data_IF_983204116548
#
_entry.id   IF_983204116548
#
_cell.length_a   1.000
_cell.length_b   1.000
_cell.length_c   1.000
_cell.angle_alpha   90.00
_cell.angle_beta   90.00
_cell.angle_gamma   90.00
#
_symmetry.space_group_name_H-M   'P 1'
#
loop_
_entity.id
_entity.type
_entity.pdbx_description
1 polymer ?
#
# COMPACT_ATOMS: atom_id res chain seq x y z
N UNK A 1 4.71 -17.59 -37.95
CA UNK A 1 3.24 -17.57 -37.19
C UNK A 1 3.71 -18.67 -36.17
N UNK A 2 4.65 -18.26 -35.08
CA UNK A 2 5.69 -19.19 -33.93
C UNK A 2 5.23 -18.24 -33.07
N UNK A 3 4.98 -18.27 -31.60
CA UNK A 3 5.28 -17.54 -30.52
C UNK A 3 6.53 -17.84 -30.35
N UNK A 4 7.09 -16.58 -30.24
CA UNK A 4 8.30 -16.58 -29.59
C UNK A 4 8.13 -15.83 -28.29
N UNK A 5 8.83 -16.18 -27.16
CA UNK A 5 8.82 -16.40 -26.03
C UNK A 5 8.96 -14.92 -25.34
N UNK A 6 7.76 -14.62 -24.37
CA UNK A 6 7.93 -13.65 -23.74
C UNK A 6 8.94 -13.48 -22.46
N UNK A 7 10.15 -12.82 -22.80
CA UNK A 7 10.60 -12.51 -21.34
C UNK A 7 11.32 -10.78 -21.51
N UNK A 8 10.09 -10.27 -20.72
CA UNK A 8 10.24 -8.91 -19.81
C UNK A 8 9.36 -9.17 -18.86
N UNK A 9 10.39 -9.30 -17.74
CA UNK A 9 10.25 -9.82 -16.57
C UNK A 9 9.60 -8.87 -15.72
N UNK A 10 7.88 -9.13 -15.49
CA UNK A 10 7.23 -8.45 -14.91
C UNK A 10 7.30 -9.79 -14.16
N UNK A 11 8.17 -10.13 -13.05
CA UNK A 11 8.30 -11.49 -12.28
C UNK A 11 7.03 -11.50 -11.72
N UNK A 12 6.50 -12.78 -11.91
CA UNK A 12 5.08 -13.82 -11.33
C UNK A 12 5.05 -13.70 -9.65
N UNK A 13 4.00 -12.98 -9.51
CA UNK A 13 3.36 -13.00 -8.46
C UNK A 13 2.89 -15.13 -8.10
N UNK A 14 3.48 -15.50 -8.49
CA UNK A 14 3.69 -17.47 -8.15
C UNK A 14 3.96 -17.22 -7.04
N UNK A 15 3.40 -16.66 -5.99
CA UNK A 15 3.23 -17.15 -4.91
C UNK A 15 2.62 -18.94 -4.46
N UNK A 16 3.03 -19.85 -5.24
CA UNK A 16 2.75 -20.72 -4.70
C UNK A 16 3.80 -20.54 -3.03
N UNK A 17 2.90 -20.55 -2.16
CA UNK A 17 2.71 -20.72 -0.52
C UNK A 17 2.87 -22.46 -0.67
N UNK A 18 3.82 -22.89 -1.32
CA UNK A 18 4.30 -24.03 -0.12
C UNK A 18 4.68 -23.07 1.43
N UNK A 19 3.66 -22.80 2.32
CA UNK A 19 3.51 -23.05 3.56
C UNK A 19 4.72 -23.42 3.71
N UNK A 20 6.03 -22.90 4.01
CA UNK A 20 6.69 -22.84 5.24
C UNK A 20 5.73 -23.02 6.14
N UNK A 21 5.32 -23.29 7.18
CA UNK A 21 4.93 -22.98 8.08
C UNK A 21 6.46 -22.47 8.72
N UNK A 22 6.12 -21.28 8.65
CA UNK A 22 7.61 -20.47 9.68
C UNK A 22 6.78 -20.30 10.91
N UNK A 23 6.95 -21.57 11.46
CA UNK A 23 6.60 -21.24 12.84
C UNK A 23 7.28 -20.07 13.90
N UNK A 24 6.68 -19.50 14.10
CA UNK A 24 6.82 -18.49 15.14
C UNK A 24 7.62 -19.12 16.63
N UNK A 25 8.43 -20.19 16.48
CA UNK A 25 8.57 -21.26 17.09
C UNK A 25 10.17 -20.97 17.23
N UNK A 26 10.99 -20.22 17.19
CA UNK A 26 12.28 -20.17 18.41
C UNK A 26 13.29 -20.21 17.24
N UNK A 27 14.23 -19.34 16.89
CA UNK A 27 15.49 -19.32 16.53
C UNK A 27 15.84 -18.15 17.25
N UNK A 28 16.48 -17.64 18.27
CA UNK A 28 16.62 -16.89 19.32
C UNK A 28 17.48 -15.56 18.76
N UNK A 29 16.79 -14.15 19.38
CA UNK A 29 17.66 -12.87 19.90
C UNK A 29 16.68 -12.37 20.61
N UNK A 30 17.15 -12.31 21.76
CA UNK A 30 16.46 -11.14 22.58
C UNK A 30 16.82 -9.65 22.04
N UNK A 31 16.23 -9.38 20.90
CA UNK A 31 16.31 -8.32 20.65
C UNK A 31 15.85 -7.25 20.75
N UNK A 32 15.98 -6.34 21.91
CA UNK A 32 14.50 -5.20 22.66
C UNK A 32 14.33 -5.03 21.34
N UNK A 33 12.70 -4.75 21.55
CA UNK A 33 11.73 -3.99 20.78
C UNK A 33 12.11 -2.34 21.46
N UNK A 34 12.48 -1.40 20.67
CA UNK A 34 12.51 0.00 21.30
C UNK A 34 11.24 0.72 20.86
N UNK A 35 11.02 1.78 21.38
CA UNK A 35 9.94 3.04 21.39
C UNK A 35 10.41 3.59 20.50
N UNK A 36 9.59 4.52 19.30
CA UNK A 36 10.40 5.38 18.31
C UNK A 36 10.69 6.11 18.93
N UNK A 37 12.13 6.51 18.18
CA UNK A 37 13.22 7.77 18.89
C UNK A 37 13.16 8.63 17.98
N UNK A 38 13.09 10.45 18.34
CA UNK A 38 12.96 11.39 17.05
C UNK A 38 14.39 11.60 16.46
N UNK A 39 15.13 11.29 15.46
CA UNK A 39 16.48 11.48 14.92
C UNK A 39 16.58 12.65 13.88
N UNK A 40 15.99 13.34 13.41
CA UNK A 40 15.94 14.45 12.71
C UNK A 40 17.24 14.48 11.85
N UNK A 41 17.81 13.46 11.15
CA UNK A 41 18.76 13.61 10.28
C UNK A 41 18.47 13.65 8.70
N UNK A 42 19.02 14.12 8.13
CA UNK A 42 19.10 13.69 6.37
C UNK A 42 19.70 12.34 6.23
N UNK A 43 19.06 11.83 5.70
CA UNK A 43 19.21 10.77 4.76
C UNK A 43 20.07 10.10 3.85
N UNK A 44 21.15 10.04 3.90
CA UNK A 44 22.32 10.08 2.68
C UNK A 44 22.16 10.20 1.35
N UNK A 45 22.82 11.05 0.53
CA UNK A 45 22.20 11.84 -0.54
C UNK A 45 22.75 10.48 -1.70
N UNK A 46 22.00 10.43 -2.66
CA UNK A 46 22.80 9.70 -4.09
C UNK A 46 23.20 10.80 -4.94
N UNK A 47 24.02 10.47 -5.57
CA UNK A 47 24.37 10.89 -6.95
C UNK A 47 23.77 10.21 -8.04
N UNK A 48 23.21 10.85 -8.88
CA UNK A 48 22.38 10.19 -9.87
C UNK A 48 23.45 9.44 -10.88
N UNK A 49 24.59 10.48 -11.18
CA UNK A 49 25.77 10.50 -12.01
C UNK A 49 25.03 11.20 -13.33
N UNK A 50 26.48 11.62 -14.18
CA UNK A 50 26.15 12.46 -14.89
C UNK A 50 26.11 13.82 -14.82
N UNK A 51 27.38 14.73 -14.57
CA UNK A 51 27.61 16.13 -14.67
C UNK A 51 27.36 17.27 -15.78
N UNK A 52 26.89 16.23 -16.87
CA UNK A 52 27.08 17.19 -17.99
C UNK A 52 25.67 17.72 -18.62
N UNK A 53 24.69 17.42 -17.80
CA UNK A 53 23.48 17.57 -18.10
C UNK A 53 23.00 19.10 -17.15
N UNK A 54 22.58 19.96 -18.30
CA UNK A 54 21.89 20.83 -17.99
C UNK A 54 20.64 21.44 -17.57
N UNK A 55 19.94 20.56 -17.10
CA UNK A 55 18.62 20.18 -16.64
C UNK A 55 19.14 19.11 -15.31
N UNK A 56 18.48 19.87 -14.00
CA UNK A 56 18.86 19.93 -12.71
C UNK A 56 17.36 18.56 -12.34
N UNK A 57 18.18 17.33 -12.25
CA UNK A 57 16.89 16.46 -11.77
C UNK A 57 16.88 16.37 -10.36
N UNK A 58 15.39 15.77 -9.42
CA UNK A 58 15.05 16.05 -8.42
C UNK A 58 15.94 15.42 -7.04
N UNK A 59 16.47 16.39 -6.22
CA UNK A 59 17.64 15.74 -5.28
C UNK A 59 17.12 13.91 -4.87
N UNK A 60 17.62 12.97 -4.87
CA UNK A 60 17.47 11.48 -4.27
C UNK A 60 18.31 11.30 -3.07
N UNK A 61 17.47 10.71 -1.85
CA UNK A 61 18.52 9.84 -0.95
C UNK A 61 18.16 8.27 -0.69
N UNK A 62 18.93 8.09 0.24
CA UNK A 62 18.60 6.59 0.50
C UNK A 62 18.74 6.35 2.01
N UNK A 63 17.39 5.81 1.99
CA UNK A 63 16.45 5.74 3.59
C UNK A 63 17.25 4.22 4.38
N UNK A 64 18.03 3.46 3.35
CA UNK A 64 18.12 2.19 3.40
C UNK A 64 16.97 1.32 4.00
N UNK A 65 16.03 1.45 3.22
CA UNK A 65 15.21 -0.04 3.36
C UNK A 65 15.20 -1.00 2.65
N UNK A 66 14.85 -1.95 3.33
CA UNK A 66 15.08 -3.41 2.87
C UNK A 66 13.33 -3.81 2.71
N UNK A 67 12.63 -3.24 2.60
CA UNK A 67 11.31 -3.81 2.11
C UNK A 67 10.37 -2.35 1.26
N UNK A 68 9.45 -2.88 0.81
CA UNK A 68 8.22 -1.83 0.13
C UNK A 68 7.55 -0.83 1.39
N UNK A 69 7.89 0.45 1.34
CA UNK A 69 7.75 1.47 2.00
C UNK A 69 6.37 1.68 1.68
N UNK A 70 5.49 1.96 3.04
CA UNK A 70 3.79 2.43 2.76
C UNK A 70 4.12 4.07 2.94
N UNK A 71 2.91 4.94 2.62
CA UNK A 71 3.10 6.41 2.77
C UNK A 71 1.80 7.01 3.33
N UNK A 72 1.39 7.63 3.84
CA UNK A 72 0.13 8.93 4.41
C UNK A 72 1.13 10.21 4.18
N UNK A 73 0.70 11.47 4.06
CA UNK A 73 0.92 12.64 4.46
C UNK A 73 2.42 13.14 4.10
N UNK A 74 2.79 12.44 2.63
CA UNK A 74 3.97 12.50 2.25
C UNK A 74 5.22 12.47 3.39
N UNK A 75 4.91 11.28 4.10
CA UNK A 75 5.86 10.78 5.29
C UNK A 75 6.04 8.90 4.88
N UNK A 76 6.72 8.34 4.51
CA UNK A 76 7.16 7.20 4.27
C UNK A 76 7.72 6.61 5.11
N UNK A 77 6.81 5.05 5.02
CA UNK A 77 7.41 4.49 6.72
C UNK A 77 8.04 2.52 5.94
N UNK A 78 9.10 2.33 6.07
CA UNK A 78 9.68 1.02 5.67
C UNK A 78 10.61 0.82 6.85
N UNK A 79 11.22 -0.55 6.51
CA UNK A 79 11.95 -0.94 7.81
C UNK A 79 13.38 -1.64 6.58
N UNK A 80 14.84 -1.19 7.72
CA UNK A 80 16.46 -1.64 7.53
C UNK A 80 15.90 -3.42 8.38
N UNK A 81 16.60 -4.28 7.13
CA UNK A 81 16.93 -5.06 7.89
C UNK A 81 18.17 -5.47 8.56
N UNK A 82 18.85 -5.67 10.10
CA UNK A 82 19.74 -6.05 10.44
C UNK A 82 20.51 -7.30 10.81
N UNK A 83 21.08 -7.48 11.54
CA UNK A 83 21.54 -9.32 11.67
C UNK A 83 20.30 -9.80 12.76
N UNK A 84 20.27 -9.05 13.23
CA UNK A 84 19.28 -9.61 15.22
C UNK A 84 17.86 -8.63 15.11
N UNK A 85 17.92 -6.97 14.35
CA UNK A 85 16.32 -6.21 14.18
C UNK A 85 16.19 -6.03 13.28
N UNK A 86 14.99 -5.70 13.01
CA UNK A 86 14.09 -4.87 11.87
C UNK A 86 14.18 -3.45 12.37
N UNK A 87 14.96 -2.53 11.89
CA UNK A 87 14.99 -1.10 12.12
C UNK A 87 13.97 -0.22 11.12
N UNK A 88 12.76 0.30 11.93
CA UNK A 88 11.59 0.67 11.24
C UNK A 88 11.79 2.23 10.70
N UNK A 89 11.55 3.35 10.15
CA UNK A 89 12.43 4.51 9.82
C UNK A 89 10.90 5.33 8.80
N UNK A 90 10.50 6.22 9.36
CA UNK A 90 9.65 7.19 9.28
C UNK A 90 10.76 8.20 8.40
N UNK A 91 10.10 8.46 7.64
CA UNK A 91 11.02 9.49 6.47
C UNK A 91 10.03 10.53 5.78
N UNK A 92 10.42 11.83 5.90
CA UNK A 92 9.46 12.94 4.89
C UNK A 92 9.97 13.36 3.55
N UNK A 93 8.67 13.64 3.02
CA UNK A 93 9.20 14.20 0.91
C UNK A 93 10.53 14.69 1.17
N UNK A 94 11.20 15.71 2.26
CA UNK A 94 12.72 16.15 1.80
C UNK A 94 13.34 15.18 2.19
N UNK A 95 13.26 13.88 2.81
CA UNK A 95 14.31 12.59 3.24
C UNK A 95 14.60 13.35 4.51
N UNK A 96 14.17 13.59 5.66
CA UNK A 96 14.24 13.80 6.73
C UNK A 96 14.09 12.40 7.91
N UNK A 97 14.70 11.94 8.21
CA UNK A 97 14.33 10.91 9.15
C UNK A 97 13.71 11.08 10.10
N UNK A 98 12.45 11.23 10.44
CA UNK A 98 11.61 11.58 11.62
C UNK A 98 12.05 10.85 12.92
N UNK A 99 12.15 9.61 12.59
CA UNK A 99 11.83 9.07 13.57
C UNK A 99 12.49 7.38 13.68
N UNK A 100 13.24 6.44 14.45
CA UNK A 100 13.56 5.03 14.37
C UNK A 100 12.98 4.30 15.46
N UNK A 101 12.59 3.36 15.21
CA UNK A 101 11.80 2.30 16.25
C UNK A 101 12.64 0.51 15.59
N UNK A 102 12.91 0.03 16.86
CA UNK A 102 13.59 -1.28 16.60
C UNK A 102 12.44 -2.50 16.45
N UNK A 103 12.48 -3.26 16.31
CA UNK A 103 11.44 -4.56 16.14
C UNK A 103 12.27 -6.25 16.43
N UNK A 104 11.68 -7.48 16.47
CA UNK A 104 12.20 -8.60 16.86
C UNK A 104 12.01 -8.91 15.11
N UNK A 105 12.89 -9.54 14.34
CA UNK A 105 13.16 -10.15 13.15
C UNK A 105 11.57 -10.83 12.53
N UNK A 106 10.95 -11.60 13.69
CA UNK A 106 9.57 -12.14 13.30
C UNK A 106 8.69 -10.95 13.19
N UNK A 107 8.84 -9.82 13.27
CA UNK A 107 8.19 -8.92 13.55
C UNK A 107 8.00 -7.90 12.49
N UNK A 108 8.05 -8.26 10.87
CA UNK A 108 8.30 -7.60 9.59
C UNK A 108 6.75 -7.06 8.95
N UNK A 109 5.87 -7.35 10.24
CA UNK A 109 4.71 -6.69 9.31
C UNK A 109 3.99 -5.39 9.97
N UNK A 110 3.46 -4.33 9.13
CA UNK A 110 3.62 -3.00 9.55
C UNK A 110 1.95 -2.60 8.39
N UNK A 111 1.76 -1.47 9.37
CA UNK A 111 0.78 -0.41 8.48
C UNK A 111 0.94 0.85 8.73
N UNK A 112 0.58 1.49 7.40
CA UNK A 112 0.23 2.91 7.80
C UNK A 112 -1.27 2.92 7.17
N UNK A 113 -2.06 4.15 8.51
CA UNK A 113 -3.11 3.38 7.77
C UNK A 113 -4.00 5.52 8.63
N UNK A 114 -4.74 6.14 8.57
CA UNK A 114 -5.20 7.16 8.89
C UNK A 114 -6.39 7.20 10.08
N UNK A 115 -6.32 8.47 10.18
CA UNK A 115 -7.35 8.66 11.34
C UNK A 115 -7.75 10.55 11.14
N UNK A 116 -8.57 11.07 12.13
CA UNK A 116 -9.38 11.97 11.58
C UNK A 116 -8.22 13.45 12.36
N UNK A 117 -7.28 12.43 13.03
CA UNK A 117 -5.95 13.14 13.93
C UNK A 117 -4.85 13.41 13.02
N UNK A 118 -4.42 12.66 12.14
CA UNK A 118 -3.53 12.49 11.51
C UNK A 118 -2.99 10.59 11.12
N UNK A 119 -1.83 10.53 10.40
CA UNK A 119 -1.43 9.35 9.90
C UNK A 119 -0.80 8.44 10.92
N UNK A 120 -1.24 7.54 11.28
CA UNK A 120 -0.90 6.14 12.12
C UNK A 120 -0.13 4.97 11.66
N UNK A 121 1.22 5.44 12.32
CA UNK A 121 2.25 3.91 11.85
C UNK A 121 1.77 2.80 12.89
N UNK A 122 0.95 1.63 12.49
CA UNK A 122 1.17 0.42 12.96
C UNK A 122 2.28 -0.58 13.11
N UNK A 123 3.23 -0.86 14.37
CA UNK A 123 4.06 -1.69 14.57
C UNK A 123 3.52 -3.21 15.06
N UNK A 124 4.07 -3.97 14.36
CA UNK A 124 3.95 -5.36 15.22
C UNK A 124 4.77 -5.67 16.41
N UNK A 125 5.17 -5.92 17.10
CA UNK A 125 5.98 -6.79 18.26
C UNK A 125 5.61 -7.90 19.44
N UNK A 126 6.20 -8.45 19.61
CA UNK A 126 6.08 -9.70 20.65
C UNK A 126 6.47 -9.27 22.15
N UNK A 127 5.59 -9.36 22.72
CA UNK A 127 6.17 -8.81 24.05
C UNK A 127 6.72 -10.26 25.04
N UNK A 128 7.76 -9.59 25.36
CA UNK A 128 8.83 -10.78 26.67
C UNK A 128 9.25 -9.97 27.67
N UNK A 129 8.31 -9.47 28.66
CA UNK A 129 9.29 -8.97 29.68
C UNK A 129 8.96 -10.11 30.75
N UNK A 130 8.33 -10.73 31.19
CA UNK A 130 8.20 -11.85 32.27
C UNK A 130 7.73 -13.05 31.93
N UNK A 131 7.29 -13.99 30.59
CA UNK A 131 7.05 -15.30 31.08
C UNK A 131 6.91 -15.67 29.43
N UNK A 132 6.99 -17.43 29.15
CA UNK A 132 7.15 -17.96 28.18
C UNK A 132 6.15 -17.36 27.27
N UNK A 133 5.62 -16.74 26.63
CA UNK A 133 4.45 -16.51 25.99
C UNK A 133 4.47 -15.47 24.78
N UNK A 134 5.05 -15.95 23.48
CA UNK A 134 5.18 -15.56 22.21
C UNK A 134 3.52 -15.00 21.59
N UNK A 135 3.02 -13.61 22.53
CA UNK A 135 2.01 -13.52 22.03
C UNK A 135 1.81 -12.30 21.22
N UNK A 136 1.45 -12.35 20.00
CA UNK A 136 2.09 -10.96 19.07
C UNK A 136 0.96 -9.62 19.56
N UNK A 137 1.37 -8.22 19.21
CA UNK A 137 1.04 -7.53 19.94
C UNK A 137 0.98 -6.37 18.93
N UNK A 138 0.44 -5.29 18.90
CA UNK A 138 0.37 -4.36 17.73
C UNK A 138 0.34 -2.67 18.98
N UNK A 139 1.40 -1.72 18.11
CA UNK A 139 1.42 -1.17 18.73
C UNK A 139 0.95 0.55 17.46
N UNK A 140 -0.10 1.42 17.88
CA UNK A 140 0.23 2.79 16.89
C UNK A 140 0.72 4.21 17.55
N UNK A 141 1.26 4.23 16.74
CA UNK A 141 2.78 5.64 16.46
C UNK A 141 2.14 6.77 15.61
N UNK A 142 2.22 8.12 16.14
CA UNK A 142 1.36 9.28 14.94
C UNK A 142 2.89 8.76 14.15
N UNK A 143 2.78 9.02 12.82
CA UNK A 143 3.54 8.19 11.70
C UNK A 143 4.32 10.05 11.64
N UNK A 144 4.29 11.07 12.49
CA UNK A 144 4.96 12.59 11.84
C UNK A 144 6.18 12.12 13.54
N UNK A 145 5.48 12.02 14.29
CA UNK A 145 6.40 12.25 15.84
C UNK A 145 7.11 11.02 16.44
N UNK A 146 6.66 10.06 16.30
CA UNK A 146 6.58 8.35 16.54
C UNK A 146 6.15 8.87 17.64
N UNK A 147 4.92 9.35 18.55
CA UNK A 147 4.39 9.58 19.95
C UNK A 147 3.98 8.36 19.77
N UNK A 148 3.89 7.42 20.64
CA UNK A 148 2.64 6.83 21.38
C UNK A 148 1.42 6.92 21.64
N UNK A 149 0.49 6.76 19.90
CA UNK A 149 -1.06 6.46 20.41
C UNK A 149 -1.76 5.58 21.28
N UNK A 150 -1.17 4.42 21.16
CA UNK A 150 -1.65 3.31 21.89
C UNK A 150 -1.07 2.06 21.62
N UNK A 151 -1.44 0.95 22.61
CA UNK A 151 -0.60 0.11 22.64
C UNK A 151 0.43 -0.05 23.98
N UNK A 152 0.90 -1.42 24.03
CA UNK A 152 0.91 -2.56 23.39
C UNK A 152 -0.55 -3.35 23.43
N UNK A 153 -0.87 -3.57 22.29
CA UNK A 153 -2.44 -4.18 22.09
C UNK A 153 -2.37 -5.88 21.72
N UNK A 154 -3.03 -6.73 22.67
CA UNK A 154 -2.56 -8.57 22.47
C UNK A 154 -3.64 -8.56 20.57
N UNK A 155 -3.08 -9.18 19.75
CA UNK A 155 -3.59 -9.43 18.13
C UNK A 155 -3.82 -10.76 18.74
N UNK A 156 -4.89 -11.35 17.54
CA UNK A 156 -5.17 -13.03 17.71
C UNK A 156 -4.04 -13.51 16.64
N UNK A 157 -3.42 -12.86 16.50
CA UNK A 157 -2.04 -13.39 14.84
C UNK A 157 -1.60 -11.71 14.06
N UNK A 158 -0.88 -12.54 13.11
CA UNK A 158 -0.71 -11.54 12.44
C UNK A 158 -1.94 -10.73 11.77
N UNK A 159 -0.78 -9.57 11.33
CA UNK A 159 -1.98 -8.27 10.18
C UNK A 159 -2.06 -9.13 9.19
N UNK A 160 -3.43 -8.72 8.22
CA UNK A 160 -3.67 -9.05 6.98
C UNK A 160 -3.52 -8.13 6.30
N UNK A 161 -3.54 -8.21 5.30
CA UNK A 161 -3.19 -7.22 3.59
C UNK A 161 -4.84 -6.58 3.57
N UNK A 162 -5.71 -6.31 4.23
CA UNK A 162 -6.97 -5.97 4.12
C UNK A 162 -7.21 -5.39 4.98
N UNK A 163 -6.16 -4.04 5.35
CA UNK A 163 -5.72 -3.29 6.54
C UNK A 163 -5.58 -3.58 7.43
N UNK A 164 -5.92 -2.44 8.65
CA UNK A 164 -6.07 -2.67 10.05
C UNK A 164 -6.44 -4.16 10.89
N UNK A 165 -6.86 -5.03 10.11
CA UNK A 165 -7.08 -6.52 10.90
C UNK A 165 -6.16 -7.73 10.96
N UNK A 166 -6.13 -8.45 11.92
CA UNK A 166 -5.73 -9.49 12.32
C UNK A 166 -6.39 -11.09 12.26
N UNK A 167 -5.68 -11.85 11.97
CA UNK A 167 -6.17 -13.41 12.14
C UNK A 167 -5.38 -14.14 13.22
N UNK A 168 -6.42 -14.76 13.44
CA UNK A 168 -5.75 -16.16 14.38
C UNK A 168 -5.28 -17.23 13.62
N UNK A 169 -4.62 -18.78 14.11
CA UNK A 169 -4.65 -19.62 13.78
C UNK A 169 -5.97 -20.32 13.65
N UNK A 170 -5.78 -21.37 12.32
CA UNK A 170 -7.12 -21.76 11.64
C UNK A 170 -7.02 -23.31 12.43
N UNK A 171 -8.56 -23.23 13.44
CA UNK A 171 -8.62 -24.40 14.49
C UNK A 171 -8.34 -25.53 14.22
N UNK A 172 -8.24 -26.02 12.44
CA UNK A 172 -7.84 -27.85 11.99
C UNK A 172 -6.46 -27.19 11.18
N UNK A 173 -5.63 -26.47 11.50
CA UNK A 173 -4.61 -26.04 10.88
C UNK A 173 -4.07 -26.69 9.39
N UNK A 174 -5.62 -26.92 8.81
CA UNK A 174 -5.81 -27.09 7.41
C UNK A 174 -7.01 -25.99 6.80
N UNK A 175 -6.98 -24.83 6.48
CA UNK A 175 -7.92 -24.11 5.66
C UNK A 175 -8.02 -22.51 5.89
N UNK A 176 -9.20 -21.95 5.46
CA UNK A 176 -8.81 -20.72 5.32
C UNK A 176 -8.61 -19.89 6.60
N UNK A 177 -8.23 -18.93 6.40
CA UNK A 177 -7.89 -17.87 7.71
C UNK A 177 -8.69 -17.93 8.83
N UNK A 178 -7.83 -17.81 10.18
CA UNK A 178 -8.79 -18.27 11.55
C UNK A 178 -9.42 -17.12 11.96
N UNK A 179 -10.20 -16.84 13.19
CA UNK A 179 -11.00 -15.73 13.41
C UNK A 179 -10.45 -14.53 13.50
N UNK A 180 -11.09 -13.71 12.58
CA UNK A 180 -10.61 -12.17 12.25
C UNK A 180 -10.83 -11.47 13.50
N UNK A 181 -10.20 -9.98 14.15
CA UNK A 181 -10.17 -9.19 14.54
C UNK A 181 -9.68 -8.00 13.88
N UNK A 182 -10.66 -7.10 14.23
CA UNK A 182 -10.20 -5.50 13.44
C UNK A 182 -9.97 -4.37 14.73
N UNK A 183 -8.98 -3.38 14.74
CA UNK A 183 -8.83 -2.57 15.48
C UNK A 183 -8.66 -1.41 15.02
N UNK A 184 -9.34 -0.37 16.14
CA UNK A 184 -9.28 1.21 15.72
C UNK A 184 -8.20 1.39 15.71
N UNK A 185 -7.87 2.18 14.52
CA UNK A 185 -6.60 2.72 13.95
C UNK A 185 -6.11 4.20 15.44
N UNK A 186 -7.36 4.56 15.57
CA UNK A 186 -6.96 5.81 16.70
C UNK A 186 -6.78 4.97 17.92
N UNK A 187 -7.06 4.28 18.56
CA UNK A 187 -7.62 3.97 19.91
C UNK A 187 -6.77 2.73 20.42
N UNK A 188 -6.79 1.67 19.30
CA UNK A 188 -6.36 0.43 19.43
C UNK A 188 -7.41 -0.67 19.76
N UNK A 189 -8.54 -0.46 20.11
CA UNK A 189 -9.73 -0.64 20.65
C UNK A 189 -10.20 -1.92 19.38
N UNK A 190 -10.57 -3.13 20.20
CA UNK A 190 -11.37 -3.48 19.04
C UNK A 190 -13.07 -3.34 18.36
N UNK A 191 -13.05 -2.81 16.95
CA UNK A 191 -14.47 -2.59 17.06
C UNK A 191 -14.87 -3.99 15.89
N UNK A 192 -14.58 -4.77 15.85
CA UNK A 192 -14.88 -6.09 15.51
C UNK A 192 -14.27 -7.16 15.80
N UNK A 193 -15.24 -8.63 16.17
CA UNK A 193 -14.08 -9.55 16.65
C UNK A 193 -14.65 -10.58 15.83
N UNK A 194 -14.26 -12.24 15.03
CA UNK A 194 -15.42 -13.06 15.22
C UNK A 194 -15.14 -13.99 16.13
N UNK A 195 -16.07 -14.38 16.11
CA UNK A 195 -16.31 -15.51 17.32
C UNK A 195 -17.42 -16.82 16.93
N UNK A 196 -17.83 -17.57 18.24
CA UNK A 196 -18.34 -18.80 18.27
C UNK A 196 -19.65 -18.22 17.79
N UNK A 197 -20.54 -18.71 17.28
CA UNK A 197 -22.06 -18.04 17.66
C UNK A 197 -22.33 -16.91 16.62
N UNK A 198 -21.55 -16.07 16.26
CA UNK A 198 -21.30 -14.74 15.78
C UNK A 198 -21.48 -15.24 13.81
N UNK A 199 -22.45 -15.01 13.42
CA UNK A 199 -22.76 -15.22 11.99
C UNK A 199 -21.83 -13.74 11.10
N UNK A 200 -21.52 -12.93 11.75
CA UNK A 200 -20.98 -11.73 10.78
C UNK A 200 -19.21 -12.18 10.66
N UNK A 201 -18.69 -12.03 9.72
CA UNK A 201 -17.15 -12.24 9.40
C UNK A 201 -16.91 -10.80 8.94
N UNK A 202 -15.37 -10.45 9.63
CA UNK A 202 -14.42 -9.47 9.25
C UNK A 202 -13.72 -9.67 7.89
N UNK A 203 -13.80 -8.93 7.13
CA UNK A 203 -13.11 -8.72 5.41
C UNK A 203 -12.00 -7.25 5.70
N UNK A 204 -12.28 -6.49 5.85
CA UNK A 204 -11.48 -5.50 5.91
C UNK A 204 -11.63 -4.21 6.67
N UNK A 205 -10.30 -3.36 7.09
CA UNK A 205 -10.89 -2.24 8.13
C UNK A 205 -9.93 -1.48 7.56
N UNK A 206 -10.34 0.20 6.50
CA UNK A 206 -9.75 0.95 5.76
C UNK A 206 -9.83 2.30 6.71
N UNK A 207 -9.11 3.17 7.45
CA UNK A 207 -9.05 4.49 8.14
C UNK A 207 -10.71 3.81 9.04
N UNK A 208 -11.21 4.69 8.76
CA UNK A 208 -12.88 4.55 9.78
C UNK A 208 -13.66 3.44 8.91
N UNK A 209 -13.56 2.84 7.78
CA UNK A 209 -14.44 2.25 6.92
C UNK A 209 -14.42 0.69 7.52
N UNK A 210 -15.04 0.06 8.21
CA UNK A 210 -15.21 -1.44 8.11
C UNK A 210 -15.83 -1.97 7.16
N UNK A 211 -15.08 -3.21 6.83
CA UNK A 211 -16.20 -4.30 6.29
C UNK A 211 -17.05 -5.51 6.73
N UNK A 212 -17.57 -5.76 6.45
CA UNK A 212 -18.13 -6.98 6.77
C UNK A 212 -18.93 -8.14 5.98
N UNK A 213 -19.35 -9.11 6.43
CA UNK A 213 -20.56 -10.17 5.84
C UNK A 213 -21.05 -10.49 6.58
N UNK A 214 -22.37 -11.03 6.62
CA UNK A 214 -23.33 -11.57 7.27
C UNK A 214 -24.51 -12.78 6.13
N UNK A 215 -24.27 -13.92 6.06
CA UNK A 215 -25.51 -14.94 5.41
C UNK A 215 -24.66 -14.81 4.00
N UNK A 216 -25.38 -13.74 3.09
CA UNK A 216 -25.17 -13.65 1.43
C UNK A 216 -25.09 -12.31 1.75
N UNK A 217 -24.44 -11.24 2.32
CA UNK A 217 -24.65 -9.52 2.38
C UNK A 217 -22.93 -9.26 2.34
N UNK A 218 -22.61 -8.56 2.22
CA UNK A 218 -21.91 -7.43 2.34
C UNK A 218 -22.14 -6.27 3.02
N UNK A 219 -21.60 -5.83 4.00
CA UNK A 219 -21.59 -4.26 4.49
C UNK A 219 -20.55 -3.61 4.85
N UNK A 220 -20.72 -1.72 4.92
CA UNK A 220 -19.78 -1.31 4.96
C UNK A 220 -20.31 -0.78 6.81
N UNK A 221 -19.37 -0.38 7.56
CA UNK A 221 -20.36 0.37 8.49
C UNK A 221 -18.49 2.16 8.92
N UNK A 222 -19.25 2.26 10.01
CA UNK A 222 -18.23 3.28 10.36
C UNK A 222 -17.48 2.52 11.53
N UNK A 223 -16.88 3.12 11.99
CA UNK A 223 -16.02 2.92 14.07
C UNK A 223 -17.12 2.59 14.78
N UNK A 224 -18.04 4.14 15.04
CA UNK A 224 -19.31 3.70 16.00
C UNK A 224 -20.93 2.59 15.57
N UNK A 225 -20.29 2.05 14.01
CA UNK A 225 -21.36 0.74 13.81
C UNK A 225 -22.28 1.15 13.05
N UNK A 226 -22.46 2.42 12.79
CA UNK A 226 -23.38 2.96 11.56
C UNK A 226 -23.34 2.42 10.44
N UNK A 227 -24.41 1.50 10.13
CA UNK A 227 -24.49 0.77 8.60
C UNK A 227 -24.40 2.33 7.61
N UNK A 228 -23.46 2.26 6.79
CA UNK A 228 -23.53 2.90 5.60
C UNK A 228 -24.10 2.59 4.16
N UNK A 229 -23.97 1.05 4.00
CA UNK A 229 -24.63 0.34 3.02
C UNK A 229 -24.40 -1.01 3.29
N UNK A 230 -25.21 -1.37 2.48
CA UNK A 230 -25.51 -3.42 2.09
C UNK A 230 -26.25 -3.09 1.00
N UNK A 231 -24.90 -4.59 0.66
CA UNK A 231 -25.11 -5.05 -0.86
C UNK A 231 -24.98 -6.74 -0.75
N UNK A 232 -25.64 -7.35 -1.56
CA UNK A 232 -25.57 -9.15 -1.63
C UNK A 232 -24.19 -9.06 -2.08
N UNK A 233 -23.11 -10.34 -2.21
CA UNK A 233 -22.53 -10.19 -2.35
C UNK A 233 -21.79 -10.76 -3.60
N UNK A 234 -22.89 -11.33 -4.23
CA UNK A 234 -23.68 -11.91 -5.95
C UNK A 234 -23.23 -10.73 -6.85
N UNK A 235 -23.72 -9.00 -6.58
CA UNK A 235 -23.76 -8.25 -6.45
C UNK A 235 -21.92 -7.75 -6.96
N UNK A 236 -20.73 -8.50 -6.50
CA UNK A 236 -19.44 -8.45 -6.59
C UNK A 236 -19.22 -9.49 -7.45
N UNK A 237 -20.20 -10.42 -8.33
CA UNK A 237 -19.39 -11.29 -8.93
C UNK A 237 -19.32 -12.91 -7.91
N UNK A 238 -19.39 -12.81 -6.29
CA UNK A 238 -18.42 -13.94 -5.66
C UNK A 238 -19.59 -14.05 -4.33
N UNK A 239 -19.20 -15.05 -3.53
CA UNK A 239 -20.25 -15.19 -2.62
C UNK A 239 -19.58 -14.90 -1.34
N UNK A 240 -20.28 -14.88 -0.30
CA UNK A 240 -19.91 -14.10 1.09
C UNK A 240 -18.30 -14.42 1.70
N UNK A 241 -18.16 -15.66 1.51
CA UNK A 241 -17.07 -16.56 1.83
C UNK A 241 -16.15 -16.13 0.83
N UNK A 242 -16.22 -16.39 -0.19
CA UNK A 242 -14.97 -15.38 -0.78
C UNK A 242 -14.88 -14.17 -0.62
N UNK A 243 -15.47 -13.06 -0.84
CA UNK A 243 -15.22 -11.60 -0.37
C UNK A 243 -14.37 -11.40 0.75
N UNK A 244 -14.15 -12.58 1.45
CA UNK A 244 -13.43 -12.64 3.30
C UNK A 244 -12.10 -12.66 2.85
N UNK A 245 -12.20 -13.53 1.57
CA UNK A 245 -10.48 -14.37 1.34
C UNK A 245 -9.70 -13.48 0.13
N UNK A 246 -10.85 -12.80 -0.69
CA UNK A 246 -9.86 -11.66 -2.07
C UNK A 246 -9.48 -10.69 -1.25
N UNK A 247 -8.63 -10.47 -1.91
CA UNK A 247 -7.94 -9.05 -1.68
C UNK A 247 -8.57 -7.88 -1.94
N UNK A 248 -8.53 -6.96 -0.35
CA UNK A 248 -8.83 -5.93 -1.01
C UNK A 248 -7.77 -4.66 -0.64
N UNK A 249 -7.89 -4.09 -1.71
CA UNK A 249 -6.70 -2.92 -1.58
C UNK A 249 -7.15 -1.79 -1.23
N UNK A 250 -6.76 -0.57 -0.44
CA UNK A 250 -7.78 0.88 -0.20
C UNK A 250 -6.99 1.42 -1.36
N UNK A 251 -8.19 2.44 -1.92
CA UNK A 251 -7.33 3.21 -3.32
C UNK A 251 -7.52 4.83 -2.64
N UNK A 252 -7.06 5.32 -1.78
CA UNK A 252 -6.68 6.67 -1.36
C UNK A 252 -7.63 6.41 -0.15
N UNK A 253 -8.61 7.70 0.58
CA UNK A 253 -9.26 7.31 1.45
C UNK A 253 -10.50 6.46 1.96
N UNK A 254 -11.21 6.89 0.48
CA UNK A 254 -13.01 6.41 0.26
C UNK A 254 -12.99 5.03 -0.32
N UNK A 255 -12.12 4.66 -1.71
CA UNK A 255 -12.31 3.57 -2.22
C UNK A 255 -11.56 2.29 -1.83
N UNK A 256 -11.97 1.41 -2.82
CA UNK A 256 -11.25 -0.33 -2.66
C UNK A 256 -11.32 -0.74 -3.98
N UNK A 257 -10.38 -1.28 -4.12
CA UNK A 257 -10.01 -2.51 -5.32
C UNK A 257 -10.11 -3.80 -5.04
N UNK A 258 -11.60 -4.24 -5.40
CA UNK A 258 -11.66 -5.52 -4.81
C UNK A 258 -11.82 -6.55 -6.16
N UNK A 259 -10.89 -7.97 -5.65
CA UNK A 259 -10.04 -8.86 -6.98
C UNK A 259 -9.10 -9.29 -6.77
N UNK A 260 -8.68 -10.50 -7.43
CA UNK A 260 -7.23 -11.26 -7.29
C UNK A 260 -6.13 -9.77 -8.19
N UNK A 261 -5.00 -9.71 -7.39
CA UNK A 261 -3.73 -8.69 -8.09
C UNK A 261 -3.44 -9.51 -9.41
N UNK A 262 -3.69 -8.51 -10.28
CA UNK A 262 -3.14 -8.78 -11.50
C UNK A 262 -4.42 -9.40 -12.59
N UNK A 263 -5.44 -9.72 -11.81
CA UNK A 263 -6.88 -9.81 -12.74
C UNK A 263 -7.64 -8.67 -13.57
N UNK A 264 -7.90 -8.50 -14.41
CA UNK A 264 -8.23 -7.16 -15.19
C UNK A 264 -9.67 -7.24 -15.07
N UNK A 265 -10.15 -8.21 -13.81
CA UNK A 265 -11.60 -8.28 -14.08
C UNK A 265 -11.91 -7.77 -11.86
N UNK A 266 -11.69 -7.08 -11.76
CA UNK A 266 -11.33 -6.20 -10.45
C UNK A 266 -12.36 -5.41 -10.82
N UNK A 267 -12.77 -5.20 -9.30
CA UNK A 267 -14.24 -3.62 -9.07
C UNK A 267 -13.45 -2.61 -8.49
N UNK A 268 -14.04 -1.85 -8.60
CA UNK A 268 -13.76 -0.36 -7.79
C UNK A 268 -14.88 0.14 -7.25
N UNK A 269 -14.76 -0.08 -5.96
CA UNK A 269 -15.82 0.60 -5.09
C UNK A 269 -15.88 1.67 -4.21
N UNK A 270 -16.66 2.40 -4.13
CA UNK A 270 -17.11 3.53 -3.27
C UNK A 270 -17.00 2.90 -1.78
N UNK A 271 -16.66 3.14 -0.54
CA UNK A 271 -16.46 2.60 0.80
C UNK A 271 -17.61 3.04 1.30
N UNK A 272 -17.85 4.29 1.04
CA UNK A 272 -19.38 5.18 2.02
C UNK A 272 -20.42 4.23 1.83
N UNK A 273 -20.68 4.30 0.47
CA UNK A 273 -22.35 4.09 -0.34
C UNK A 273 -21.87 2.10 -1.13
N UNK A 274 -20.96 1.66 -1.15
CA UNK A 274 -21.02 0.68 -1.59
C UNK A 274 -21.05 0.95 -3.16
N UNK A 275 -21.14 1.48 -3.91
CA UNK A 275 -21.23 2.14 -5.23
C UNK A 275 -20.30 1.36 -5.85
N UNK A 276 -20.43 0.29 -7.27
CA UNK A 276 -19.29 0.42 -8.03
C UNK A 276 -19.39 1.89 -8.91
N UNK A 277 -18.29 1.77 -8.64
CA UNK A 277 -17.27 3.34 -9.19
C UNK A 277 -17.52 2.73 -10.67
N UNK A 278 -16.35 1.66 -11.02
CA UNK A 278 -15.87 1.09 -12.17
C UNK A 278 -15.40 -0.36 -11.66
N UNK A 279 -15.47 -1.22 -12.93
CA UNK A 279 -15.33 -2.38 -13.22
C UNK A 279 -14.52 -3.06 -14.32
N UNK A 280 -14.09 -4.02 -14.10
CA UNK A 280 -13.18 -4.61 -15.39
C UNK A 280 -12.04 -3.50 -14.99
N UNK A 281 -11.56 -3.92 -14.34
CA UNK A 281 -10.50 -2.59 -13.62
C UNK A 281 -8.89 -3.71 -13.08
N UNK A 282 -7.70 -3.06 -13.82
CA UNK A 282 -6.55 -4.06 -13.50
C UNK A 282 -6.43 -3.46 -12.25
N UNK A 283 -6.10 -2.30 -12.65
CA UNK A 283 -5.38 -1.45 -11.30
C UNK A 283 -6.29 0.09 -11.35
N UNK A 284 -6.15 0.33 -9.96
CA UNK A 284 -6.63 2.06 -9.68
C UNK A 284 -5.24 2.89 -8.71
N UNK A 285 -5.94 4.28 -8.38
CA UNK A 285 -5.40 5.08 -8.12
C UNK A 285 -5.95 6.56 -7.68
N UNK A 286 -5.75 6.87 -6.38
CA UNK A 286 -6.19 8.35 -6.12
C UNK A 286 -4.99 9.11 -6.32
N UNK A 287 -5.42 10.22 -7.25
CA UNK A 287 -4.41 11.47 -7.12
C UNK A 287 -5.42 12.65 -6.27
N UNK A 288 -4.91 13.08 -4.95
CA UNK A 288 -5.35 13.53 -3.79
C UNK A 288 -5.27 15.29 -4.55
N UNK A 289 -4.01 15.50 -5.54
CA UNK A 289 -3.59 17.12 -5.94
C UNK A 289 -4.94 17.46 -7.47
N UNK A 290 -5.40 16.34 -8.17
CA UNK A 290 -5.90 16.86 -9.06
C UNK A 290 -7.33 16.30 -8.39
N UNK A 291 -7.44 15.46 -7.62
CA UNK A 291 -9.20 14.77 -6.39
C UNK A 291 -9.47 14.30 -8.17
N UNK A 292 -8.72 13.05 -8.48
CA UNK A 292 -9.12 12.50 -9.43
C UNK A 292 -8.78 10.62 -9.09
N UNK A 293 -9.77 9.64 -9.84
CA UNK A 293 -9.46 8.57 -9.45
C UNK A 293 -9.12 8.22 -10.90
N UNK A 294 -7.52 7.60 -11.25
CA UNK A 294 -7.61 6.72 -12.22
C UNK A 294 -7.52 5.54 -11.85
N UNK A 295 -8.44 4.64 -12.89
CA UNK A 295 -8.28 3.70 -13.35
C UNK A 295 -7.74 2.98 -14.68
N UNK A 296 -7.80 1.78 -14.47
CA UNK A 296 -6.93 0.88 -15.77
C UNK A 296 -7.73 -0.20 -16.10
N UNK A 297 -8.33 0.11 -17.48
CA UNK A 297 -8.54 -1.46 -18.14
C UNK A 297 -8.49 -1.47 -19.24
N UNK A 298 -9.54 -1.36 -20.41
CA UNK A 298 -9.16 -1.20 -21.63
C UNK A 298 -7.99 -0.04 -21.95
N UNK A 299 -8.77 0.98 -21.32
CA UNK A 299 -8.20 2.33 -21.42
C UNK A 299 -8.07 2.59 -19.78
N UNK A 300 -7.38 3.88 -20.24
CA UNK A 300 -7.11 4.56 -18.59
C UNK A 300 -8.08 5.71 -18.91
N UNK A 301 -8.64 5.41 -17.27
CA UNK A 301 -9.61 6.68 -17.24
C UNK A 301 -9.44 7.56 -16.35
N UNK A 302 -9.74 8.86 -16.06
CA UNK A 302 -9.88 9.93 -14.90
C UNK A 302 -11.92 9.92 -14.50
N UNK A 303 -11.51 9.62 -13.37
CA UNK A 303 -13.61 9.88 -12.44
C UNK A 303 -13.06 10.70 -11.98
N UNK A 304 -14.41 11.26 -11.39
CA UNK A 304 -14.58 12.20 -9.76
C UNK A 304 -14.76 10.66 -8.98
N UNK A 305 -14.96 11.02 -7.55
CA UNK A 305 -14.94 9.98 -6.34
C UNK A 305 -16.34 9.57 -6.94
N UNK A 306 -16.94 10.15 -7.54
CA UNK A 306 -18.71 9.17 -7.66
C UNK A 306 -18.07 8.05 -8.76
N UNK A 307 -17.45 8.13 -9.54
CA UNK A 307 -17.55 7.06 -10.79
C UNK A 307 -17.71 8.59 -11.91
N UNK A 308 -18.02 9.43 -11.42
CA UNK A 308 -18.23 10.18 -13.33
C UNK A 308 -17.20 10.35 -13.88
N UNK A 309 -17.11 9.93 -15.27
CA UNK A 309 -15.90 9.58 -16.04
C UNK A 309 -15.77 11.66 -16.42
N UNK A 310 -14.50 11.95 -16.12
CA UNK A 310 -13.91 13.08 -16.32
C UNK A 310 -13.40 13.13 -17.58
N UNK A 311 -12.49 12.03 -18.06
CA UNK A 311 -11.70 11.85 -19.37
C UNK A 311 -11.45 10.19 -19.45
N UNK A 312 -10.87 10.23 -20.97
CA UNK A 312 -10.56 8.51 -20.96
C UNK A 312 -9.84 8.76 -22.06
N UNK A 313 -8.75 8.14 -22.25
CA UNK A 313 -7.72 8.06 -23.18
C UNK A 313 -7.18 6.12 -23.54
N UNK A 314 -6.39 6.09 -24.54
CA UNK A 314 -5.92 4.48 -24.62
C UNK A 314 -4.88 4.62 -23.96
N UNK A 315 -4.36 3.82 -23.29
CA UNK A 315 -3.17 3.26 -22.68
C UNK A 315 -2.10 3.47 -23.95
N UNK A 316 -0.71 4.09 -23.68
CA UNK A 316 0.16 4.05 -24.53
C UNK A 316 0.94 2.79 -24.84
N UNK A 317 0.96 2.63 -25.69
CA UNK A 317 1.36 1.04 -26.94
C UNK A 317 2.74 0.83 -25.87
N UNK A 318 2.48 -0.31 -25.12
CA UNK A 318 3.67 -0.95 -24.70
C UNK A 318 3.91 -0.28 -23.47
N UNK A 319 3.39 0.43 -22.78
CA UNK A 319 3.41 0.72 -21.61
C UNK A 319 2.25 0.84 -20.77
N UNK A 320 3.22 0.45 -19.49
CA UNK A 320 2.07 0.15 -18.06
C UNK A 320 2.02 1.55 -17.46
N UNK A 321 0.99 1.62 -16.66
CA UNK A 321 0.87 2.38 -15.64
C UNK A 321 2.08 2.48 -14.06
N UNK A 322 2.80 2.92 -14.05
CA UNK A 322 3.67 2.78 -12.32
C UNK A 322 3.38 3.33 -11.75
N UNK A 323 3.03 4.78 -11.79
CA UNK A 323 2.72 5.49 -10.10
C UNK A 323 1.58 6.41 -10.84
N UNK A 324 0.98 6.51 -10.10
CA UNK A 324 -0.36 8.16 -10.13
C UNK A 324 0.03 8.57 -8.75
N UNK A 325 0.31 10.17 -9.11
CA UNK A 325 0.48 11.11 -8.11
C UNK A 325 1.08 12.02 -8.55
N UNK A 326 1.08 13.79 -7.01
CA UNK A 326 1.41 14.73 -7.40
C UNK A 326 0.79 15.52 -9.04
N UNK A 327 -0.56 14.93 -9.60
CA UNK A 327 -1.04 15.44 -10.72
C UNK A 327 -0.73 14.56 -11.67
N UNK A 328 0.48 13.08 -11.99
CA UNK A 328 0.98 12.75 -12.49
C UNK A 328 0.25 10.93 -13.01
N UNK A 329 0.63 10.79 -13.83
CA UNK A 329 0.16 9.43 -14.27
C UNK A 329 1.65 9.15 -15.22
N UNK A 330 2.57 8.25 -14.17
CA UNK A 330 3.83 7.67 -15.10
C UNK A 330 3.90 7.02 -15.39
N UNK A 331 4.42 6.52 -16.31
CA UNK A 331 4.34 4.83 -17.76
C UNK A 331 5.82 4.12 -16.80
N UNK A 332 5.80 3.06 -16.96
CA UNK A 332 6.92 2.35 -16.93
C UNK A 332 6.93 1.84 -18.77
N UNK A 333 7.67 2.07 -19.51
CA UNK A 333 7.85 2.00 -21.01
C UNK A 333 9.00 1.04 -20.85
N UNK A 334 8.48 -0.14 -21.09
CA UNK A 334 9.09 -1.60 -21.16
C UNK A 334 10.32 -1.33 -22.38
N UNK A 335 11.39 -1.47 -21.50
CA UNK A 335 12.97 -1.41 -22.24
C UNK A 335 12.79 -1.94 -23.90
N UNK A 336 11.92 -1.84 -24.95
CA UNK A 336 11.75 -1.71 -26.15
C UNK A 336 11.94 -0.60 -27.02
N UNK A 337 13.22 0.04 -27.08
CA UNK A 337 13.34 1.47 -27.71
C UNK A 337 13.35 0.62 -29.31
N UNK A 338 11.90 0.75 -29.66
CA UNK A 338 11.82 -0.04 -31.18
C UNK A 338 11.85 1.25 -31.89
N UNK A 339 12.91 0.89 -33.15
CA UNK A 339 14.01 1.58 -33.71
C UNK A 339 12.78 1.81 -35.29
N UNK A 340 11.61 1.55 -34.77
CA UNK A 340 10.17 1.98 -36.13
C UNK A 340 9.81 3.11 -35.87
N UNK A 341 9.46 3.63 -34.60
CA UNK A 341 8.97 4.63 -34.14
C UNK A 341 9.16 5.77 -33.70
N UNK A 342 9.59 6.92 -34.36
CA UNK A 342 10.84 7.91 -33.51
C UNK A 342 10.28 9.28 -32.13
N UNK A 343 8.65 8.63 -32.16
CA UNK A 343 8.07 9.81 -31.36
C UNK A 343 8.27 8.90 -29.69
N UNK A 344 9.17 9.48 -28.71
CA UNK A 344 8.91 9.00 -27.51
C UNK A 344 7.33 8.36 -26.75
N UNK A 345 7.13 7.03 -26.36
CA UNK A 345 5.86 7.37 -25.80
C UNK A 345 5.87 8.21 -24.76
N UNK A 346 5.04 8.67 -24.31
CA UNK A 346 4.64 10.10 -22.80
C UNK A 346 5.08 9.00 -21.63
N UNK A 347 6.44 9.78 -21.42
CA UNK A 347 7.16 9.04 -19.70
C UNK A 347 5.53 9.24 -18.49
N UNK A 348 4.71 10.70 -19.01
CA UNK A 348 4.20 10.55 -17.76
C UNK A 348 2.50 11.50 -18.77
N UNK A 349 1.32 11.21 -17.99
CA UNK A 349 0.40 12.25 -18.47
C UNK A 349 -0.67 13.02 -17.06
N UNK A 350 -1.09 13.73 -17.39
CA UNK A 350 -1.84 14.90 -16.29
C UNK A 350 -2.32 13.44 -15.93
N UNK A 351 -2.70 13.80 -14.41
CA UNK A 351 -4.25 13.43 -13.72
C UNK A 351 -5.26 14.03 -13.99
N UNK A 352 -5.33 14.99 -14.03
CA UNK A 352 -6.45 15.89 -13.96
C UNK A 352 -7.24 15.85 -15.32
N UNK A 353 -6.47 15.76 -16.71
CA UNK A 353 -7.04 15.67 -17.62
C UNK A 353 -6.56 14.63 -18.95
N UNK A 354 -5.90 13.68 -18.38
CA UNK A 354 -5.08 12.75 -19.43
C UNK A 354 -4.05 13.12 -20.48
N UNK A 355 -4.30 14.90 -20.56
CA UNK A 355 -3.10 14.95 -21.52
C UNK A 355 -1.69 14.56 -21.27
N UNK A 356 -1.11 14.52 -22.65
CA UNK A 356 0.26 13.94 -22.36
C UNK A 356 0.77 15.87 -21.28
N UNK A 357 1.67 15.35 -20.70
CA UNK A 357 2.82 16.59 -20.24
C UNK A 357 3.83 16.87 -21.05
N UNK A 358 3.80 18.30 -21.69
CA UNK A 358 5.03 18.56 -22.67
C UNK A 358 6.03 19.30 -21.04
N UNK A 359 7.48 19.01 -21.52
CA UNK A 359 8.53 19.54 -20.92
C UNK A 359 9.07 18.92 -19.70
N UNK A 360 10.31 19.31 -19.16
CA UNK A 360 11.08 18.61 -18.51
C UNK A 360 10.81 19.29 -16.97
N UNK A 361 9.98 18.23 -15.97
CA UNK A 361 10.54 18.46 -14.57
C UNK A 361 11.72 18.03 -13.65
N UNK A 362 12.31 18.81 -12.90
CA UNK A 362 13.26 17.61 -11.94
C UNK A 362 12.28 16.39 -11.99
N UNK A 363 11.30 15.92 -11.60
CA UNK A 363 11.00 14.77 -11.32
C UNK A 363 11.10 13.71 -12.56
N UNK A 364 10.19 14.65 -13.66
CA UNK A 364 9.95 13.97 -15.21
C UNK A 364 11.79 13.37 -15.36
N UNK A 365 12.47 14.75 -15.20
CA UNK A 365 14.01 14.50 -15.65
C UNK A 365 14.52 13.23 -14.36
N UNK A 366 14.38 13.47 -13.21
CA UNK A 366 14.42 11.59 -12.70
C UNK A 366 14.39 10.69 -13.20
N UNK A 367 12.82 10.50 -13.73
CA UNK A 367 12.17 9.24 -14.20
C UNK A 367 13.11 8.76 -14.98
N UNK A 368 13.19 10.05 -15.86
CA UNK A 368 13.77 9.46 -17.52
C UNK A 368 15.20 8.94 -17.24
N UNK A 369 15.90 9.45 -16.38
CA UNK A 369 17.40 8.90 -15.74
C UNK A 369 17.52 7.33 -15.35
N UNK A 370 16.23 7.27 -14.23
CA UNK A 370 16.24 6.20 -12.96
C UNK A 370 15.48 5.36 -13.50
N UNK A 371 14.28 5.29 -14.45
CA UNK A 371 13.04 4.22 -14.36
C UNK A 371 11.43 5.09 -13.71
N UNK A 372 10.71 4.59 -13.96
CA UNK A 372 9.68 4.82 -13.60
C UNK A 372 9.62 4.54 -12.27
N UNK A 373 8.37 5.50 -11.27
CA UNK A 373 8.72 5.20 -9.82
C UNK A 373 7.09 4.17 -9.80
N UNK A 374 7.04 3.76 -8.53
CA UNK A 374 6.35 2.82 -8.02
C UNK A 374 5.40 3.36 -7.18
N UNK A 375 6.16 4.41 -6.79
CA UNK A 375 5.13 4.94 -5.72
C UNK A 375 5.34 6.96 -6.10
N UNK A 376 3.83 7.77 -6.27
CA UNK A 376 4.38 9.53 -6.22
C UNK A 376 3.30 9.53 -5.22
N UNK A 377 3.93 10.65 -3.98
CA UNK A 377 3.30 11.44 -3.32
C UNK A 377 2.87 12.60 -3.47
N UNK A 378 1.64 13.33 -2.99
CA UNK A 378 0.91 14.43 -2.88
C UNK A 378 2.10 15.35 -3.44
N UNK A 379 3.20 16.04 -2.34
CA UNK A 379 4.41 16.57 -2.32
C UNK A 379 4.73 16.53 -3.80
N UNK A 380 4.94 15.26 -4.35
CA UNK A 380 5.74 15.10 -5.73
C UNK A 380 7.11 14.33 -5.10
N UNK A 381 6.83 14.04 -3.91
CA UNK A 381 8.56 13.27 -3.78
C UNK A 381 8.03 11.37 -4.29
N UNK A 382 8.58 11.17 -4.74
CA UNK A 382 8.58 9.34 -5.29
C UNK A 382 9.40 8.14 -4.90
N UNK A 383 9.14 7.61 -4.59
CA UNK A 383 10.01 6.12 -4.81
C UNK A 383 10.23 5.23 -6.57
N UNK A 384 11.72 4.95 -6.78
CA UNK A 384 12.10 4.45 -7.93
C UNK A 384 13.15 3.83 -7.40
N UNK A 385 13.38 2.78 -8.33
CA UNK A 385 14.39 1.42 -8.38
C UNK A 385 13.29 0.54 -7.81
N UNK A 386 13.72 -0.68 -6.78
CA UNK A 386 13.78 -2.10 -6.67
C UNK A 386 12.53 -1.78 -5.59
N UNK A 387 11.07 -1.67 -5.49
CA UNK A 387 10.05 -1.69 -4.39
C UNK A 387 10.48 -2.71 -3.41
N UNK A 388 11.62 -3.11 -3.14
CA UNK A 388 11.96 -4.16 -1.49
C UNK A 388 13.17 -3.19 -1.34
N UNK A 389 13.68 -2.05 -1.98
CA UNK A 389 14.98 -0.97 -1.37
C UNK A 389 15.08 0.14 -2.46
N UNK A 390 13.73 0.90 -2.24
CA UNK A 390 13.51 2.13 -3.10
C UNK A 390 14.16 3.18 -2.82
N UNK A 391 14.80 3.95 -3.63
CA UNK A 391 15.21 5.12 -3.18
C UNK A 391 14.26 6.14 -3.49
N UNK A 392 14.41 7.10 -2.34
CA UNK A 392 13.40 8.24 -2.51
C UNK A 392 14.04 9.63 -2.79
N UNK A 393 12.62 9.63 -4.00
CA UNK A 393 13.25 11.31 -5.06
C UNK A 393 12.69 12.06 -4.22
N UNK A 394 13.42 13.22 -3.45
CA UNK A 394 12.89 14.25 -3.00
C UNK A 394 11.93 15.58 -2.98
N UNK A 395 11.15 16.00 -2.68
CA UNK A 395 10.09 17.25 -3.13
C UNK A 395 10.98 18.14 -2.85
N UNK A 396 11.14 19.14 -4.03
CA UNK A 396 11.50 20.63 -3.99
C UNK A 396 11.05 21.76 -3.35
N UNK A 397 11.73 22.15 -2.20
CA UNK A 397 11.21 22.87 -1.33
C UNK A 397 10.85 24.62 -1.87
#
# INVERSE_FOLDING_TARGET
MRPRSAASAVLPLTLALTLGLGACSGLGSDSPSSEPSSVGEQAPSVDPGDPDSDSAAAPIVDPSWDAPAQKEDGIFLSMHENDDSLDYRAVDSTGQILWTAARPRACSTYLVTTTDDGPVAVLMDQDSPTGDSLTPTASGYDLTTGETLWGPVETPGPLLGNGLVFAGAPKDFIGTSGPRTALDPATGDVVAAEGEGKSSRVIALFGEHLVRSQGSDIFGEDLEGRRLWTRAAEDFGMSASEAREVPWEPIGDSHALLGEAGSQARTLIDLHSGATVDAEVAEAWFDSSSDTLVSVGSHLRGLDADGTQRWATPLPENAEVAAVGAGLIAFDSGSGRDADHPEPSPTARSARDGSAIEGETPLLTTIARLGAPHLISESGAALIGDPQTPLLVTSQS
#
